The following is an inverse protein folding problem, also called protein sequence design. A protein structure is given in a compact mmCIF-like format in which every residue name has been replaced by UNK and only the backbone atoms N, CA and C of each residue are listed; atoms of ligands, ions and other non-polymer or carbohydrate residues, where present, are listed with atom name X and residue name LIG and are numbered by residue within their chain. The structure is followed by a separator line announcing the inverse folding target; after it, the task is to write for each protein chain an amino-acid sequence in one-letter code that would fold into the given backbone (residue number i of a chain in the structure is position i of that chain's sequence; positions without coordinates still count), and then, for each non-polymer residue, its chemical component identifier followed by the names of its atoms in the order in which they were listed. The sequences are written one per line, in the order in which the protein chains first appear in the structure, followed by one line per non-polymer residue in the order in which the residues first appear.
data_IF_232634493567
#
_entry.id   IF_232634493567
#
_cell.length_a   1.000
_cell.length_b   1.000
_cell.length_c   1.000
_cell.angle_alpha   90.00
_cell.angle_beta   90.00
_cell.angle_gamma   90.00
#
_symmetry.space_group_name_H-M   'P 1'
#
loop_
_entity.id
_entity.type
_entity.pdbx_description
1 polymer ?
#
# COMPACT_ATOMS: atom_id res chain seq x y z
N UNK A 1 -5.40 -2.81 -6.65
CA UNK A 1 -5.89 -4.00 -5.85
C UNK A 1 -5.46 -5.74 -6.62
N UNK A 2 -4.48 -6.34 -5.86
CA UNK A 2 -4.49 -7.91 -5.87
C UNK A 2 -5.73 -8.45 -6.33
N UNK A 3 -5.59 -9.03 -7.81
CA UNK A 3 -6.64 -10.14 -8.45
C UNK A 3 -7.44 -11.31 -7.33
N UNK A 4 -6.20 -11.66 -6.71
CA UNK A 4 -6.54 -12.78 -6.19
C UNK A 4 -7.61 -12.39 -4.91
N UNK A 5 -7.59 -11.42 -4.24
CA UNK A 5 -8.32 -10.78 -3.05
C UNK A 5 -9.86 -10.56 -3.72
N UNK A 6 -9.74 -9.80 -5.20
CA UNK A 6 -11.19 -9.26 -5.94
C UNK A 6 -12.27 -11.23 -6.52
N UNK A 7 -10.87 -12.07 -6.68
CA UNK A 7 -11.38 -13.12 -7.20
C UNK A 7 -11.48 -14.70 -6.41
N UNK A 8 -11.98 -13.76 -5.15
CA UNK A 8 -11.61 -15.27 -3.96
C UNK A 8 -13.01 -15.56 -4.07
N UNK A 9 -13.00 -17.53 -3.87
CA UNK A 9 -14.26 -17.63 -3.75
C UNK A 9 -13.96 -18.52 -2.19
N UNK A 10 -15.53 -19.21 -2.05
CA UNK A 10 -15.66 -20.33 -1.40
C UNK A 10 -15.44 -19.77 0.20
N UNK A 11 -16.27 -18.66 0.63
CA UNK A 11 -15.77 -18.27 2.30
C UNK A 11 -15.04 -17.63 2.52
N UNK A 12 -14.18 -17.15 2.06
CA UNK A 12 -13.59 -15.48 1.91
C UNK A 12 -14.03 -14.57 1.62
N UNK A 13 -13.19 -13.37 1.53
CA UNK A 13 -13.59 -12.11 1.31
C UNK A 13 -14.17 -12.05 0.15
N UNK A 14 -15.88 -11.25 -0.25
CA UNK A 14 -16.62 -11.31 -1.17
C UNK A 14 -16.67 -9.58 -1.58
N UNK A 15 -16.00 -9.77 -3.03
CA UNK A 15 -16.00 -7.79 -3.47
C UNK A 15 -17.66 -8.07 -4.54
N UNK A 16 -18.27 -7.16 -3.96
CA UNK A 16 -19.62 -6.22 -4.64
C UNK A 16 -18.93 -5.24 -5.40
N UNK A 17 -19.82 -4.39 -6.52
CA UNK A 17 -19.42 -3.53 -7.24
C UNK A 17 -21.29 -2.81 -7.00
N UNK A 18 -21.31 -2.13 -5.97
CA UNK A 18 -22.69 -1.17 -5.52
C UNK A 18 -22.59 0.05 -6.36
N UNK A 19 -23.54 0.28 -7.36
CA UNK A 19 -23.95 1.10 -8.32
C UNK A 19 -25.08 1.78 -7.72
N UNK A 20 -24.50 3.54 -7.78
CA UNK A 20 -25.63 4.51 -7.57
C UNK A 20 -26.93 4.71 -8.17
N UNK A 21 -27.97 4.49 -7.80
CA UNK A 21 -29.29 4.99 -8.22
C UNK A 21 -29.32 6.54 -8.79
N UNK A 22 -29.49 6.44 -10.08
CA UNK A 22 -29.38 7.68 -10.07
C UNK A 22 -31.04 8.81 -10.20
N UNK A 23 -31.57 8.10 -9.06
CA UNK A 23 -32.66 9.00 -8.74
C UNK A 23 -32.43 8.78 -6.60
N UNK A 24 -31.52 8.59 -6.63
CA UNK A 24 -31.26 8.36 -5.09
C UNK A 24 -29.45 8.45 -4.89
N UNK A 25 -28.81 9.79 -5.22
CA UNK A 25 -27.27 9.92 -5.51
C UNK A 25 -27.12 9.71 -3.89
N UNK A 26 -25.94 8.58 -3.69
CA UNK A 26 -25.58 8.77 -2.64
C UNK A 26 -24.69 9.93 -1.79
N UNK A 27 -24.67 10.32 -0.31
CA UNK A 27 -24.29 11.47 0.04
C UNK A 27 -22.68 11.76 -0.40
N UNK A 28 -22.51 12.87 0.06
CA UNK A 28 -20.83 13.56 -0.13
C UNK A 28 -20.03 12.46 0.88
N UNK A 29 -18.68 12.33 0.54
CA UNK A 29 -17.36 11.59 1.62
C UNK A 29 -17.03 12.46 1.78
N UNK A 30 -17.65 13.97 2.18
CA UNK A 30 -16.69 15.23 3.32
C UNK A 30 -17.91 16.41 2.77
N UNK A 31 -17.99 16.41 4.32
CA UNK A 31 -19.48 17.77 4.65
C UNK A 31 -18.79 19.20 3.95
N UNK A 32 -19.67 19.42 3.09
CA UNK A 32 -19.46 20.53 2.79
C UNK A 32 -18.85 20.75 1.63
N UNK A 33 -18.53 19.40 0.73
CA UNK A 33 -17.85 19.01 -0.84
C UNK A 33 -18.98 18.34 -1.49
N UNK A 34 -18.95 18.59 -2.83
CA UNK A 34 -20.15 17.53 -3.78
C UNK A 34 -19.59 16.53 -3.98
N UNK A 35 -18.44 15.92 -3.57
CA UNK A 35 -17.53 14.68 -4.26
C UNK A 35 -18.50 13.31 -3.66
N UNK A 36 -19.45 12.62 -4.13
CA UNK A 36 -19.69 11.14 -3.56
C UNK A 36 -18.94 10.54 -4.10
N UNK A 37 -19.47 9.05 -3.34
CA UNK A 37 -18.34 7.58 -3.44
C UNK A 37 -19.20 7.11 -5.23
N UNK A 38 -20.38 7.72 -5.98
CA UNK A 38 -20.77 7.39 -7.02
C UNK A 38 -20.08 7.71 -8.50
N UNK A 39 -20.39 6.71 -9.39
CA UNK A 39 -21.49 6.11 -9.31
C UNK A 39 -21.04 4.68 -8.85
N UNK A 40 -19.86 4.08 -9.11
CA UNK A 40 -19.60 2.83 -8.39
C UNK A 40 -18.50 3.00 -7.27
N UNK A 41 -19.02 2.03 -6.38
CA UNK A 41 -18.04 2.08 -5.26
C UNK A 41 -17.93 0.34 -4.92
N UNK A 42 -16.83 0.24 -4.32
CA UNK A 42 -16.55 -1.75 -3.96
C UNK A 42 -16.53 -1.58 -2.36
N UNK A 43 -17.35 -2.55 -2.63
CA UNK A 43 -18.07 -3.08 -0.96
C UNK A 43 -17.39 -4.27 -0.42
N UNK A 44 -16.64 -4.50 0.28
CA UNK A 44 -16.29 -6.06 0.84
C UNK A 44 -17.34 -6.75 1.49
N UNK A 45 -18.10 -7.95 1.70
CA UNK A 45 -18.30 -8.63 2.68
C UNK A 45 -16.88 -9.88 3.13
N UNK A 46 -17.23 -9.89 4.64
CA UNK A 46 -16.13 -10.74 5.43
C UNK A 46 -14.66 -10.19 5.19
N UNK A 47 -13.97 -9.01 5.08
CA UNK A 47 -13.13 -8.00 4.74
C UNK A 47 -11.65 -8.84 5.93
N UNK A 48 -12.30 -9.52 6.75
CA UNK A 48 -11.24 -9.91 7.49
C UNK A 48 -10.72 -11.28 7.18
N UNK A 49 -11.12 -11.92 6.41
CA UNK A 49 -10.87 -13.45 5.91
C UNK A 49 -10.06 -13.27 4.59
N UNK A 50 -10.37 -12.12 3.91
CA UNK A 50 -9.88 -11.63 2.90
C UNK A 50 -8.04 -11.26 3.17
N UNK A 51 -8.09 -10.80 4.68
CA UNK A 51 -7.21 -9.89 4.63
C UNK A 51 -7.04 -8.59 4.04
N UNK A 52 -8.47 -7.95 4.21
CA UNK A 52 -8.64 -6.72 3.08
C UNK A 52 -8.44 -5.54 4.29
N UNK A 53 -7.32 -5.13 3.56
CA UNK A 53 -6.59 -3.58 4.60
C UNK A 53 -7.26 -2.40 4.17
N UNK A 54 -7.36 -1.03 5.17
CA UNK A 54 -7.84 0.25 4.28
C UNK A 54 -7.40 0.42 3.72
N UNK A 55 -6.50 0.62 2.67
CA UNK A 55 -5.82 0.54 1.46
C UNK A 55 -6.40 0.27 0.46
N UNK A 56 -7.25 -0.95 0.67
CA UNK A 56 -7.50 -1.98 -0.61
C UNK A 56 -9.53 -1.41 -0.39
N UNK A 57 -10.07 -0.61 -0.09
CA UNK A 57 -11.35 0.34 -0.26
C UNK A 57 -10.74 1.72 -0.61
N UNK A 58 -11.03 1.45 -1.98
CA UNK A 58 -10.87 2.86 -2.88
C UNK A 58 -12.20 3.79 -2.67
N UNK A 59 -11.53 5.29 -2.67
CA UNK A 59 -12.67 6.42 -2.04
C UNK A 59 -14.21 6.65 -3.67
N UNK A 60 -13.70 5.91 -4.41
CA UNK A 60 -14.15 6.08 -5.89
C UNK A 60 -13.97 4.86 -6.93
N UNK A 61 -14.17 4.21 -7.82
CA UNK A 61 -14.33 3.73 -8.90
C UNK A 61 -14.30 4.55 -10.26
N UNK A 62 -13.40 4.72 -10.70
CA UNK A 62 -13.25 5.30 -12.21
C UNK A 62 -12.83 4.37 -13.06
N UNK A 63 -12.38 3.66 -12.75
CA UNK A 63 -12.24 2.02 -13.99
C UNK A 63 -11.77 1.41 -13.12
N UNK A 64 -12.35 -0.13 -13.91
CA UNK A 64 -11.44 -1.58 -13.58
C UNK A 64 -10.98 -2.01 -15.12
N UNK A 65 -9.73 -2.67 -14.64
CA UNK A 65 -8.58 -3.45 -15.40
C UNK A 65 -7.88 -4.12 -15.10
N UNK A 66 -7.62 -5.22 -16.20
CA UNK A 66 -6.22 -6.32 -15.68
C UNK A 66 -5.50 -5.66 -16.17
N UNK A 67 -4.50 -5.67 -15.26
CA UNK A 67 -2.86 -5.21 -15.59
C UNK A 67 -2.14 -6.22 -15.14
N UNK A 68 -0.63 -6.11 -15.90
CA UNK A 68 0.06 -7.15 -15.09
C UNK A 68 0.79 -7.20 -13.73
N UNK A 69 0.79 -7.92 -13.30
CA UNK A 69 1.64 -7.75 -11.66
C UNK A 69 2.71 -6.53 -11.43
N UNK A 70 2.71 -6.34 -9.82
CA UNK A 70 3.54 -5.41 -9.69
C UNK A 70 4.75 -5.40 -10.11
N UNK A 71 5.39 -7.03 -9.73
CA UNK A 71 6.72 -7.38 -10.29
C UNK A 71 7.09 -7.18 -12.11
N UNK A 72 5.66 -7.30 -12.81
CA UNK A 72 6.24 -6.96 -14.07
C UNK A 72 6.49 -5.58 -14.32
N UNK A 73 5.14 -4.45 -14.15
CA UNK A 73 5.38 -3.43 -14.69
C UNK A 73 6.56 -2.64 -13.57
N UNK A 74 6.98 -3.30 -12.85
CA UNK A 74 7.75 -2.69 -11.88
C UNK A 74 8.84 -3.55 -11.11
N UNK A 75 9.97 -4.18 -11.89
CA UNK A 75 10.93 -4.95 -12.22
C UNK A 75 12.03 -4.41 -10.76
N UNK A 76 12.24 -2.72 -10.75
CA UNK A 76 12.78 -2.67 -9.91
C UNK A 76 12.46 -2.49 -8.51
N UNK A 77 11.51 -2.69 -8.09
CA UNK A 77 11.08 -2.86 -6.60
C UNK A 77 11.06 -4.95 -6.03
N UNK A 78 11.43 -5.58 -6.96
CA UNK A 78 11.79 -6.91 -6.48
C UNK A 78 13.26 -6.94 -6.16
N UNK A 79 12.69 -7.91 -5.06
CA UNK A 79 13.62 -8.02 -3.95
C UNK A 79 14.66 -9.25 -4.80
N UNK A 80 16.18 -9.74 -4.65
CA UNK A 80 17.00 -10.28 -5.24
C UNK A 80 16.45 -11.78 -5.67
N UNK A 81 16.42 -12.02 -7.34
CA UNK A 81 16.53 -13.44 -7.48
C UNK A 81 16.49 -14.74 -6.92
N UNK A 82 18.11 -14.75 -6.54
CA UNK A 82 18.62 -15.84 -5.67
C UNK A 82 17.75 -15.66 -4.40
N UNK A 83 17.16 -15.12 -3.49
CA UNK A 83 16.61 -15.52 -2.52
C UNK A 83 15.26 -16.13 -2.56
N UNK A 84 15.62 -17.77 -1.78
CA UNK A 84 14.29 -18.37 -1.63
C UNK A 84 12.96 -18.67 -1.41
N UNK A 85 11.96 -18.81 -2.02
CA UNK A 85 10.36 -18.47 -1.99
C UNK A 85 9.98 -18.34 -0.24
N UNK A 86 10.05 -18.71 0.20
CA UNK A 86 9.83 -18.79 1.62
C UNK A 86 11.34 -17.63 2.54
N UNK A 87 11.48 -16.77 1.34
CA UNK A 87 12.38 -15.93 2.70
C UNK A 87 12.02 -14.57 3.09
N UNK A 88 12.24 -14.44 4.30
CA UNK A 88 11.82 -13.00 5.07
C UNK A 88 11.40 -12.06 4.62
N UNK A 89 12.33 -11.60 3.42
CA UNK A 89 12.48 -10.23 2.55
C UNK A 89 11.39 -10.60 1.38
N UNK A 90 10.78 -11.86 1.13
CA UNK A 90 9.89 -11.97 -0.04
C UNK A 90 8.36 -11.95 0.37
N UNK A 91 8.17 -12.01 1.76
CA UNK A 91 7.08 -11.66 2.73
C UNK A 91 7.43 -10.20 2.88
N UNK A 92 8.11 -9.45 3.14
CA UNK A 92 8.41 -7.85 3.26
C UNK A 92 7.98 -7.05 2.08
N UNK A 93 8.32 -8.05 0.88
CA UNK A 93 8.03 -7.40 -0.75
C UNK A 93 6.39 -7.49 -0.66
N UNK A 94 5.68 -8.48 -0.16
CA UNK A 94 4.26 -8.86 -0.49
C UNK A 94 3.64 -7.61 0.90
N UNK A 95 3.96 -7.51 1.92
CA UNK A 95 4.01 -6.34 3.15
C UNK A 95 3.95 -5.14 2.22
N UNK A 96 5.04 -4.56 1.60
CA UNK A 96 4.94 -3.60 0.94
C UNK A 96 4.26 -3.46 -0.33
N UNK A 97 4.05 -4.19 -1.10
CA UNK A 97 2.90 -4.43 -2.05
C UNK A 97 1.34 -4.02 -1.37
N UNK A 98 0.80 -4.88 -0.24
CA UNK A 98 -0.42 -4.85 0.32
C UNK A 98 -0.52 -3.14 1.02
N UNK A 99 0.45 -2.74 1.50
CA UNK A 99 0.03 -1.61 2.56
C UNK A 99 0.73 -0.05 2.24
N UNK A 100 2.19 -0.42 1.34
CA UNK A 100 2.90 1.01 1.01
C UNK A 100 2.83 1.65 -0.47
N UNK A 101 2.41 0.97 -1.28
CA UNK A 101 3.03 1.07 -2.74
C UNK A 101 1.65 2.07 -3.29
N UNK A 102 1.03 2.06 -2.38
CA UNK A 102 -0.89 3.08 -2.82
C UNK A 102 -0.11 4.52 -2.77
N UNK A 103 0.79 4.69 -1.59
CA UNK A 103 1.56 5.49 -1.28
C UNK A 103 3.18 5.75 -2.09
N UNK A 104 3.60 5.39 -1.67
CA UNK A 104 4.82 5.40 -1.70
C UNK A 104 5.42 4.54 -3.23
N UNK A 105 6.37 5.05 -3.92
CA UNK A 105 6.85 4.62 -4.74
C UNK A 105 8.41 4.14 -3.62
N UNK A 106 9.09 3.10 -4.70
CA UNK A 106 10.46 2.51 -4.34
C UNK A 106 11.53 2.43 -5.52
N UNK A 107 12.44 3.10 -5.81
CA UNK A 107 13.32 3.17 -7.39
C UNK A 107 12.28 4.07 -8.29
N UNK A 108 11.63 4.19 -8.00
CA UNK A 108 10.70 4.96 -9.02
C UNK A 108 9.80 4.30 -9.60
N UNK A 109 9.44 3.01 -8.95
CA UNK A 109 8.58 2.40 -9.11
C UNK A 109 6.77 2.19 -8.41
N UNK A 110 5.91 2.09 -9.17
CA UNK A 110 4.78 2.19 -8.28
C UNK A 110 4.09 3.69 -9.36
N UNK A 111 2.64 3.66 -8.86
CA UNK A 111 2.01 4.51 -9.31
C UNK A 111 1.14 5.74 -8.71
N UNK A 112 2.05 5.73 -7.30
CA UNK A 112 1.78 6.71 -6.35
C UNK A 112 2.41 7.88 -6.78
N UNK A 113 1.71 9.06 -6.01
CA UNK A 113 2.31 10.42 -6.42
C UNK A 113 2.01 11.35 -4.64
N UNK A 114 1.74 10.66 -3.78
CA UNK A 114 1.48 10.80 -2.71
C UNK A 114 2.42 10.92 -1.69
N UNK A 115 3.11 9.72 -1.25
CA UNK A 115 4.20 9.66 -0.51
C UNK A 115 5.86 9.82 -1.61
N UNK A 116 6.57 10.10 -0.70
CA UNK A 116 8.18 10.26 -1.36
C UNK A 116 8.31 8.66 -1.63
N UNK A 117 9.17 8.34 -2.93
CA UNK A 117 10.12 7.24 -3.10
C UNK A 117 11.08 6.87 -2.09
N UNK A 118 10.88 5.89 -1.24
CA UNK A 118 11.61 5.18 -0.26
C UNK A 118 13.02 4.08 -0.66
N UNK A 119 13.33 4.39 -1.69
CA UNK A 119 14.94 4.04 -1.61
C UNK A 119 15.92 5.08 -2.28
N UNK A 120 15.47 5.76 -3.21
CA UNK A 120 15.81 7.14 -3.86
C UNK A 120 15.71 8.44 -3.55
N UNK A 121 16.45 9.56 -3.09
CA UNK A 121 17.53 9.38 -2.89
C UNK A 121 18.33 8.31 -1.64
N UNK A 122 17.27 8.24 -0.45
CA UNK A 122 17.87 7.43 0.66
C UNK A 122 16.76 6.55 1.19
N UNK A 123 17.15 5.99 1.37
CA UNK A 123 16.18 4.72 1.73
C UNK A 123 15.65 5.09 3.60
N UNK A 124 14.94 4.84 3.76
CA UNK A 124 14.35 5.23 5.30
C UNK A 124 15.54 4.52 5.94
N UNK A 125 15.85 3.18 5.90
CA UNK A 125 16.98 2.76 7.05
C UNK A 125 18.17 2.87 7.26
N UNK A 126 18.60 3.64 6.03
CA UNK A 126 19.77 4.08 5.95
C UNK A 126 19.93 5.39 6.96
N UNK A 127 18.96 6.28 7.47
CA UNK A 127 18.92 7.34 8.27
C UNK A 127 18.13 7.34 9.74
N UNK A 128 17.04 6.66 9.51
CA UNK A 128 16.23 6.31 10.63
C UNK A 128 17.15 5.04 11.39
N UNK A 129 17.38 4.71 12.84
CA UNK A 129 17.60 3.92 13.50
C UNK A 129 16.61 2.96 13.13
N UNK A 130 16.79 1.59 13.59
CA UNK A 130 15.68 0.43 13.59
C UNK A 130 14.33 0.61 14.52
N UNK A 131 14.46 1.24 15.45
CA UNK A 131 13.34 1.50 16.69
C UNK A 131 12.25 2.67 16.04
N UNK A 132 13.08 3.93 15.64
CA UNK A 132 12.26 5.17 15.26
C UNK A 132 11.87 4.97 13.95
N UNK A 133 12.07 3.61 12.81
CA UNK A 133 11.15 3.66 11.78
C UNK A 133 10.44 2.87 12.16
N UNK A 134 10.34 2.07 13.29
CA UNK A 134 9.42 0.97 13.38
C UNK A 134 7.99 2.08 14.01
N UNK A 135 8.30 2.80 15.09
CA UNK A 135 7.96 3.88 15.51
C UNK A 135 6.92 5.09 14.79
N UNK A 136 7.43 5.26 13.67
CA UNK A 136 7.10 5.94 12.60
C UNK A 136 6.15 5.09 11.96
N UNK A 137 6.02 3.82 11.76
CA UNK A 137 5.09 3.21 11.02
C UNK A 137 4.18 3.16 11.90
N UNK A 138 4.18 2.53 13.21
CA UNK A 138 3.13 2.37 13.96
C UNK A 138 2.34 3.93 14.28
N UNK A 139 2.87 5.13 14.59
CA UNK A 139 2.30 6.26 14.44
C UNK A 139 3.31 7.11 13.44
N UNK A 140 2.92 7.85 12.81
CA UNK A 140 3.43 8.48 11.66
C UNK A 140 3.86 10.41 12.93
N UNK A 141 2.66 10.47 13.74
CA UNK A 141 2.89 11.70 14.53
C UNK A 141 4.01 11.57 16.01
N UNK A 142 4.33 10.62 16.09
CA UNK A 142 5.39 9.49 17.22
C UNK A 142 6.54 10.75 17.46
N UNK A 143 6.98 10.75 16.08
CA UNK A 143 8.72 11.28 15.90
C UNK A 143 8.46 12.66 15.60
N UNK A 144 7.58 13.25 14.79
CA UNK A 144 6.94 14.89 14.74
C UNK A 144 5.67 14.52 14.25
N UNK A 145 5.28 15.75 14.94
CA UNK A 145 3.74 16.20 15.44
C UNK A 145 3.83 16.98 13.79
N UNK A 146 2.38 16.45 12.65
CA UNK A 146 2.60 17.33 11.89
C UNK A 146 0.77 16.46 10.91
N UNK A 147 0.03 17.76 11.90
CA UNK A 147 -1.12 17.37 11.65
C UNK A 147 -1.94 17.30 10.19
N UNK A 148 -1.59 18.43 8.78
CA UNK A 148 -1.28 18.01 7.50
C UNK A 148 -0.50 16.74 7.19
N UNK A 149 -0.03 16.02 7.63
CA UNK A 149 0.65 14.62 7.41
C UNK A 149 -1.13 13.87 6.78
N UNK A 150 -0.23 12.57 5.84
CA UNK A 150 -1.19 11.99 5.34
C UNK A 150 -0.92 10.14 5.40
N UNK A 151 0.11 10.27 5.86
CA UNK A 151 0.61 8.76 6.31
C UNK A 151 -0.26 8.09 7.55
N UNK A 152 -0.95 7.38 7.25
CA UNK A 152 -1.77 6.35 8.36
C UNK A 152 -1.34 5.98 9.52
N UNK A 153 -1.70 5.46 10.49
CA UNK A 153 -0.81 4.75 12.17
C UNK A 153 -1.49 3.32 10.93
N UNK A 154 -0.07 2.24 11.34
CA UNK A 154 -0.37 0.54 11.43
C UNK A 154 -0.81 0.33 12.61
N UNK A 155 -1.39 -0.28 13.02
CA UNK A 155 -1.77 -0.38 14.36
C UNK A 155 -1.34 -2.02 14.28
N UNK A 156 -0.88 -2.94 15.14
CA UNK A 156 -0.84 -4.80 15.38
C UNK A 156 -1.67 -5.45 15.08
N UNK A 157 -2.69 -5.17 14.68
CA UNK A 157 -3.79 -5.59 13.58
C UNK A 157 -3.74 -5.62 12.14
N UNK A 158 -3.55 -4.51 12.05
CA UNK A 158 -3.27 -3.80 10.49
C UNK A 158 -1.68 -4.77 9.87
N UNK A 159 -1.18 -4.00 10.49
CA UNK A 159 0.01 -4.79 10.24
C UNK A 159 0.94 -5.44 11.20
N UNK A 160 1.24 -7.08 11.79
CA UNK A 160 1.56 -7.49 12.56
C UNK A 160 2.55 -7.55 13.25
N UNK A 161 3.48 -7.62 14.10
CA UNK A 161 4.77 -7.50 14.68
C UNK A 161 5.97 -8.30 13.07
N UNK A 162 5.77 -9.46 12.96
CA UNK A 162 6.17 -10.33 12.18
C UNK A 162 6.08 -9.83 10.99
N UNK A 163 4.94 -9.00 10.89
CA UNK A 163 4.94 -8.64 9.13
C UNK A 163 5.77 -7.19 8.99
N UNK A 164 5.31 -5.97 9.90
CA UNK A 164 6.63 -5.07 9.91
C UNK A 164 8.03 -5.49 10.19
N UNK A 165 8.52 -6.77 10.83
CA UNK A 165 9.87 -6.87 10.95
C UNK A 165 10.28 -7.28 9.33
N UNK A 166 9.52 -7.96 8.43
CA UNK A 166 9.75 -8.69 7.64
C UNK A 166 9.38 -7.42 6.55
N UNK A 167 8.61 -6.56 6.53
CA UNK A 167 9.06 -5.08 6.23
C UNK A 167 9.93 -4.29 5.80
N UNK A 168 10.78 -3.93 7.30
CA UNK A 168 11.67 -3.77 6.99
C UNK A 168 13.08 -4.37 6.53
N UNK A 169 13.03 -5.33 7.16
CA UNK A 169 14.03 -6.32 6.03
C UNK A 169 14.07 -6.33 4.66
N UNK A 170 13.07 -6.35 4.03
CA UNK A 170 12.51 -6.15 2.96
C UNK A 170 13.30 -4.40 2.49
N UNK A 171 12.83 -3.39 2.96
CA UNK A 171 13.44 -2.03 2.87
C UNK A 171 14.42 -1.81 3.07
N UNK A 172 15.18 -2.73 3.85
CA UNK A 172 16.94 -2.72 4.19
C UNK A 172 17.39 -3.62 2.92
N UNK A 173 16.82 -4.56 2.95
CA UNK A 173 17.77 -5.45 1.45
C UNK A 173 17.76 -4.10 0.32
N UNK A 174 16.51 -3.53 -0.51
CA UNK A 174 16.69 -2.52 -0.90
C UNK A 174 17.15 -1.26 -1.32
N UNK A 175 17.99 -1.14 0.23
CA UNK A 175 18.83 -0.26 0.34
C UNK A 175 19.87 -0.06 -0.74
N UNK A 176 20.61 -1.73 -0.79
CA UNK A 176 21.52 -1.90 -1.84
C UNK A 176 21.21 -2.13 -2.85
N UNK A 177 20.22 -1.82 -3.35
CA UNK A 177 19.74 -2.13 -4.77
C UNK A 177 18.57 -0.67 -5.43
N UNK A 178 19.72 0.25 -5.21
CA UNK A 178 18.90 1.30 -5.72
C UNK A 178 19.34 1.73 -7.03
N UNK A 179 18.16 2.22 -7.83
CA UNK A 179 18.41 2.46 -9.28
C UNK A 179 19.22 3.82 -9.18
N UNK A 180 20.03 4.07 -10.22
CA UNK A 180 20.68 5.27 -10.48
C UNK A 180 19.68 6.48 -10.70
N UNK A 181 19.29 7.27 -9.53
CA UNK A 181 18.66 8.35 -9.27
C UNK A 181 18.69 9.78 -10.66
N UNK A 182 17.50 9.79 -11.37
CA UNK A 182 17.80 10.59 -12.33
C UNK A 182 18.21 11.91 -12.39
N UNK A 183 19.31 12.25 -12.79
CA UNK A 183 19.74 13.35 -12.50
C UNK A 183 18.95 15.03 -12.37
N UNK A 184 18.61 15.51 -11.46
CA UNK A 184 18.22 16.46 -10.78
C UNK A 184 17.83 17.38 -11.88
N UNK A 185 17.01 17.87 -12.67
CA UNK A 185 16.44 19.07 -14.03
C UNK A 185 16.95 20.24 -12.55
#
# INVERSE_FOLDING_TARGET
LPAAALLAHDGGAVAYLAVEPAEAPWPPLKAGQAGTAGPFYLVWLRPEKGAITPEQWPYQIVRIEAVASLAKRFPMIVPAVKLPAGHPIRAGFAAFQRHCIVCHTLNGGGDATLGPDLNVPYNPTEYLRPDALRRLIRDPQALHRWPAAKMPAFDSRTLPDRELAELLAYLRHMADRKVVPPVAK
#
